data_IF_256613938674
#
_entry.id   IF_256613938674
#
_cell.length_a   1.000
_cell.length_b   1.000
_cell.length_c   1.000
_cell.angle_alpha   90.00
_cell.angle_beta   90.00
_cell.angle_gamma   90.00
#
_symmetry.space_group_name_H-M   'P 1'
#
loop_
_entity.id
_entity.type
_entity.pdbx_description
1 polymer ?
#
# COMPACT_ATOMS: atom_id res chain seq x y z
N UNK A 1 -7.76 -18.61 8.79
CA UNK A 1 -7.04 -17.97 7.56
C UNK A 1 -5.85 -17.00 7.48
N UNK A 2 -5.90 -15.93 8.28
CA UNK A 2 -5.00 -15.08 8.08
C UNK A 2 -3.51 -15.63 9.23
N UNK A 3 -4.22 -16.16 10.64
CA UNK A 3 -3.42 -17.05 11.05
C UNK A 3 -2.21 -18.04 10.24
N UNK A 4 -3.20 -18.55 9.82
CA UNK A 4 -2.23 -19.92 8.99
C UNK A 4 -1.30 -19.05 7.77
N UNK A 5 -1.58 -17.89 7.16
CA UNK A 5 -0.89 -16.61 6.90
C UNK A 5 0.38 -16.20 7.09
N UNK A 6 0.13 -16.38 8.59
CA UNK A 6 0.86 -15.61 9.35
C UNK A 6 2.40 -16.51 8.98
N UNK A 7 1.50 -17.75 9.80
CA UNK A 7 2.33 -19.21 9.91
C UNK A 7 3.09 -19.45 8.55
N UNK A 8 3.11 -18.95 7.58
CA UNK A 8 3.48 -19.65 6.60
C UNK A 8 4.49 -18.96 5.77
N UNK A 9 4.89 -19.51 4.56
CA UNK A 9 6.31 -18.37 4.17
C UNK A 9 5.82 -17.23 2.97
N UNK A 10 4.39 -17.91 2.59
CA UNK A 10 3.70 -16.58 2.03
C UNK A 10 3.75 -15.42 2.37
N UNK A 11 4.39 -14.12 1.64
CA UNK A 11 4.33 -12.82 2.08
C UNK A 11 3.20 -12.11 1.64
N UNK A 12 1.97 -12.11 0.90
CA UNK A 12 1.34 -11.55 1.02
C UNK A 12 -0.36 -11.99 0.78
N UNK A 13 -1.01 -11.33 1.40
CA UNK A 13 -2.46 -11.56 1.79
C UNK A 13 -3.22 -10.37 1.60
N UNK A 14 -4.66 -10.99 1.06
CA UNK A 14 -5.65 -9.95 -0.13
C UNK A 14 -6.85 -10.13 1.05
N UNK A 15 -7.22 -9.58 1.48
CA UNK A 15 -8.90 -9.07 2.53
C UNK A 15 -9.39 -8.31 1.40
N UNK A 16 -10.08 -9.59 0.98
CA UNK A 16 -11.33 -8.76 -0.19
C UNK A 16 -12.90 -8.27 0.56
N UNK A 17 -13.96 -7.37 0.15
CA UNK A 17 -14.98 -7.09 0.83
C UNK A 17 -15.60 -6.44 -0.03
N UNK A 18 -17.43 -5.95 0.29
CA UNK A 18 -17.65 -5.10 -0.01
C UNK A 18 -17.76 -4.09 1.15
N UNK A 19 -17.94 -2.90 0.80
CA UNK A 19 -18.72 -1.98 1.69
C UNK A 19 -19.36 -2.19 3.10
N UNK A 20 -18.89 -1.97 4.46
CA UNK A 20 -19.90 -2.78 5.01
C UNK A 20 -19.85 -3.65 5.47
N UNK A 21 -18.60 -4.85 4.75
CA UNK A 21 -18.49 -5.88 5.63
C UNK A 21 -17.82 -6.41 6.47
N UNK A 22 -17.35 -5.46 7.05
CA UNK A 22 -16.47 -5.07 8.40
C UNK A 22 -14.65 -5.07 8.27
N UNK A 23 -14.37 -5.34 7.00
CA UNK A 23 -12.98 -4.98 6.85
C UNK A 23 -12.33 -4.56 7.94
N UNK A 24 -12.51 -3.30 8.25
CA UNK A 24 -11.98 -2.31 9.48
C UNK A 24 -12.14 -2.77 10.68
N UNK A 25 -13.17 -3.47 11.00
CA UNK A 25 -12.98 -4.39 12.56
C UNK A 25 -12.14 -5.14 11.93
N UNK A 26 -12.32 -5.96 11.43
CA UNK A 26 -11.23 -7.42 11.23
C UNK A 26 -9.47 -6.84 11.07
N UNK A 27 -9.33 -5.53 10.58
CA UNK A 27 -8.04 -4.84 10.62
C UNK A 27 -7.56 -4.34 11.96
N UNK A 28 -8.74 -4.27 13.37
CA UNK A 28 -8.50 -3.71 14.20
C UNK A 28 -8.08 -5.17 15.27
N UNK A 29 -9.38 -6.23 14.75
CA UNK A 29 -8.73 -7.42 15.17
C UNK A 29 -7.39 -8.33 14.84
N UNK A 30 -7.09 -8.19 13.62
CA UNK A 30 -5.66 -8.43 13.01
C UNK A 30 -4.20 -7.18 14.23
N UNK A 31 -4.32 -6.59 14.35
CA UNK A 31 -4.03 -5.58 14.88
C UNK A 31 -3.56 -5.93 16.57
N UNK A 32 -4.48 -6.44 16.96
CA UNK A 32 -4.45 -6.74 18.71
C UNK A 32 -4.22 -8.03 18.53
N UNK A 33 -4.49 -8.99 17.67
CA UNK A 33 -4.28 -10.52 18.00
C UNK A 33 -2.23 -10.46 17.90
N UNK A 34 -2.20 -10.33 16.79
CA UNK A 34 -0.52 -10.23 16.01
C UNK A 34 0.32 -8.80 16.33
N UNK A 35 -0.39 -7.97 17.71
CA UNK A 35 1.03 -7.01 17.72
C UNK A 35 1.90 -7.54 18.82
N UNK A 36 1.80 -8.86 19.14
CA UNK A 36 3.38 -9.21 19.59
C UNK A 36 4.17 -10.28 18.79
N UNK A 37 3.91 -10.47 17.61
CA UNK A 37 4.55 -11.76 16.58
C UNK A 37 5.48 -10.73 15.70
N UNK A 38 5.17 -9.15 16.03
CA UNK A 38 5.79 -8.37 14.85
C UNK A 38 7.03 -7.45 15.91
N UNK A 39 7.74 -7.10 15.45
CA UNK A 39 8.78 -5.30 16.12
C UNK A 39 7.73 -4.60 15.96
N UNK A 40 6.82 -4.54 14.09
CA UNK A 40 6.14 -3.46 14.13
C UNK A 40 5.02 -3.88 13.40
N UNK A 41 3.51 -3.49 13.76
CA UNK A 41 2.83 -2.98 12.60
C UNK A 41 2.52 -1.76 11.99
N UNK A 42 2.45 -2.07 10.69
CA UNK A 42 2.30 -0.47 9.69
C UNK A 42 0.92 -0.26 9.60
N UNK A 43 0.28 0.44 9.54
CA UNK A 43 -1.40 0.67 9.03
C UNK A 43 -1.28 1.63 8.08
N UNK A 44 -1.69 1.62 6.49
CA UNK A 44 -1.70 2.48 5.55
C UNK A 44 -3.13 2.52 5.32
N UNK A 45 -3.36 3.46 4.28
CA UNK A 45 -3.82 3.83 3.78
C UNK A 45 -3.56 4.52 2.14
N UNK A 46 -4.40 4.49 0.91
CA UNK A 46 -4.04 4.27 -0.44
C UNK A 46 -4.20 6.57 -0.22
N UNK A 47 -4.95 6.83 0.65
CA UNK A 47 -5.01 8.41 0.49
C UNK A 47 -5.31 8.84 1.90
N UNK A 48 -4.88 10.61 1.52
CA UNK A 48 -4.90 10.81 2.86
C UNK A 48 -6.31 11.39 3.72
N UNK A 49 -7.57 11.01 3.15
CA UNK A 49 -8.55 11.07 3.33
C UNK A 49 -9.09 9.67 3.80
N UNK A 50 -8.34 8.61 3.25
CA UNK A 50 -8.61 7.32 3.99
C UNK A 50 -8.11 6.85 5.19
N UNK A 51 -6.70 7.35 5.18
CA UNK A 51 -5.78 7.38 6.52
C UNK A 51 -6.37 8.19 7.71
N UNK A 52 -7.19 8.83 6.98
CA UNK A 52 -7.66 10.09 8.32
C UNK A 52 -8.94 9.59 9.07
N UNK A 53 -9.98 8.55 8.39
CA UNK A 53 -11.21 8.31 7.97
C UNK A 53 -10.48 6.53 9.22
N UNK A 54 -9.99 5.57 8.78
CA UNK A 54 -9.34 4.73 9.17
C UNK A 54 -8.62 5.14 10.65
N UNK A 55 -8.14 6.02 10.68
CA UNK A 55 -7.32 6.51 12.08
C UNK A 55 -7.85 6.92 13.30
N UNK A 56 -9.32 7.01 12.85
CA UNK A 56 -10.42 8.25 13.82
C UNK A 56 -11.31 6.51 14.10
N UNK A 57 -11.56 5.41 13.43
CA UNK A 57 -12.35 4.40 13.40
C UNK A 57 -11.66 3.54 14.20
N UNK A 58 -10.13 3.30 14.04
CA UNK A 58 -9.11 1.98 15.20
C UNK A 58 -8.52 2.68 16.09
N UNK A 59 -8.29 4.03 16.18
CA UNK A 59 -7.41 4.44 16.88
C UNK A 59 -5.86 4.19 17.00
N UNK A 60 -5.41 3.84 16.10
CA UNK A 60 -4.13 3.79 15.36
C UNK A 60 -3.46 4.72 15.01
N UNK A 61 -2.24 4.12 14.59
CA UNK A 61 -1.18 5.37 13.78
C UNK A 61 -1.19 5.34 12.29
N UNK A 62 -2.08 5.54 11.55
CA UNK A 62 -2.13 5.72 9.80
C UNK A 62 -1.66 6.75 8.90
N UNK A 63 -0.94 6.22 8.29
CA UNK A 63 -0.04 6.87 7.29
C UNK A 63 -0.89 6.94 5.95
N UNK A 64 -0.59 7.72 4.75
CA UNK A 64 -0.98 7.41 3.26
C UNK A 64 0.60 6.58 3.44
N UNK A 65 0.73 5.58 2.16
CA UNK A 65 1.70 4.37 1.42
C UNK A 65 2.58 5.71 1.01
N UNK A 66 2.52 7.01 0.36
CA UNK A 66 3.21 7.63 0.09
C UNK A 66 4.19 8.51 1.14
N UNK A 67 3.76 8.82 1.81
CA UNK A 67 4.15 9.32 3.39
C UNK A 67 4.95 8.07 4.05
N UNK A 68 4.80 7.21 4.03
CA UNK A 68 5.62 5.45 4.49
C UNK A 68 6.58 5.49 3.81
N UNK A 69 6.78 5.25 2.51
CA UNK A 69 7.60 4.76 1.64
C UNK A 69 8.89 5.85 1.12
N UNK A 70 7.99 7.61 0.83
CA UNK A 70 9.02 8.20 0.58
C UNK A 70 9.52 9.44 1.41
N UNK A 71 10.52 9.72 1.08
CA UNK A 71 11.36 10.45 1.83
C UNK A 71 11.89 11.46 1.11
N UNK A 72 11.36 13.34 1.32
CA UNK A 72 11.95 14.17 0.34
C UNK A 72 13.55 14.29 0.40
N UNK A 73 13.87 14.95 -1.14
CA UNK A 73 15.06 14.37 -1.05
C UNK A 73 15.91 16.05 -1.86
N UNK A 74 15.26 16.34 -2.38
CA UNK A 74 15.32 18.15 -2.99
C UNK A 74 14.28 18.90 -3.33
N UNK A 75 14.50 19.97 -2.57
CA UNK A 75 13.25 21.26 -3.26
C UNK A 75 14.47 21.73 -4.37
N UNK A 76 13.18 22.25 -5.82
CA UNK A 76 14.14 23.01 -6.20
C UNK A 76 13.01 24.34 -6.73
N UNK A 77 13.30 25.15 -7.21
CA UNK A 77 12.23 26.47 -7.98
C UNK A 77 12.24 26.66 -9.22
N UNK A 78 11.80 26.13 -10.04
CA UNK A 78 11.82 26.01 -11.17
C UNK A 78 11.92 27.70 -12.17
N UNK A 79 12.08 27.70 -13.01
CA UNK A 79 12.43 29.31 -13.60
C UNK A 79 10.47 29.93 -13.49
N UNK A 80 9.59 29.49 -13.44
CA UNK A 80 8.23 30.08 -13.12
C UNK A 80 8.03 30.68 -11.74
N UNK A 81 8.90 29.69 -10.87
CA UNK A 81 8.96 30.72 -9.40
C UNK A 81 8.04 29.58 -8.69
N UNK A 82 7.81 28.61 -9.49
CA UNK A 82 6.95 27.34 -8.54
C UNK A 82 8.29 26.16 -7.85
N UNK A 83 7.75 26.39 -6.99
CA UNK A 83 8.72 25.21 -5.89
C UNK A 83 8.65 23.68 -6.31
N UNK A 84 9.10 23.02 -6.26
CA UNK A 84 9.01 21.94 -7.18
C UNK A 84 9.90 20.31 -5.78
N UNK A 85 9.07 19.81 -5.26
CA UNK A 85 9.92 19.11 -4.41
C UNK A 85 10.07 17.63 -4.61
N UNK A 86 11.06 17.07 -4.85
CA UNK A 86 11.61 15.65 -5.65
C UNK A 86 11.58 14.77 -4.19
N UNK A 87 10.85 13.06 -4.66
CA UNK A 87 10.77 12.50 -3.17
C UNK A 87 11.48 10.63 -4.14
N UNK A 88 12.04 10.27 -3.28
CA UNK A 88 13.05 9.17 -3.30
C UNK A 88 12.39 8.01 -2.44
N UNK A 89 12.02 7.13 -2.77
CA UNK A 89 11.72 5.78 -2.10
C UNK A 89 13.26 5.76 -0.58
N UNK A 90 12.17 5.16 0.33
CA UNK A 90 13.06 4.58 1.32
C UNK A 90 13.84 3.69 1.21
N UNK A 91 14.97 3.00 1.49
CA UNK A 91 15.43 1.58 2.23
C UNK A 91 14.79 0.74 2.61
N UNK A 92 14.45 -0.50 2.15
CA UNK A 92 13.85 -1.45 3.43
C UNK A 92 14.83 -1.39 4.51
N UNK A 93 13.87 -1.34 6.00
CA UNK A 93 14.46 -1.78 7.02
C UNK A 93 14.72 -3.00 7.20
N UNK A 94 15.89 -3.38 7.37
CA UNK A 94 16.71 -4.52 7.71
C UNK A 94 16.49 -4.94 9.38
N UNK A 95 16.26 -5.92 9.27
CA UNK A 95 16.48 -6.60 10.66
C UNK A 95 15.25 -6.43 11.42
N UNK A 96 14.26 -5.94 10.90
CA UNK A 96 12.80 -5.56 11.89
C UNK A 96 11.60 -6.01 10.93
N UNK A 97 11.49 -7.17 11.87
CA UNK A 97 9.87 -7.76 11.17
C UNK A 97 8.69 -7.14 11.04
N UNK A 98 8.22 -6.17 10.24
CA UNK A 98 7.10 -5.49 10.09
C UNK A 98 5.64 -6.40 9.08
N UNK A 99 4.54 -5.95 9.89
CA UNK A 99 3.18 -6.60 9.23
C UNK A 99 2.96 -5.23 8.77
N UNK A 100 2.49 -5.23 7.45
CA UNK A 100 1.93 -3.66 6.34
C UNK A 100 0.63 -4.49 6.21
N UNK A 101 -0.63 -3.43 6.59
CA UNK A 101 -1.93 -3.22 6.51
C UNK A 101 -1.73 -2.37 5.87
N UNK A 102 -2.43 -1.91 4.71
CA UNK A 102 -2.93 -1.55 3.40
C UNK A 102 -4.08 -1.93 3.35
N UNK A 103 -5.10 -0.34 3.74
CA UNK A 103 -6.43 -0.19 3.33
C UNK A 103 -6.90 0.68 2.32
N UNK A 104 -8.03 0.25 1.57
CA UNK A 104 -8.27 1.16 0.43
C UNK A 104 -7.48 0.53 -0.97
N UNK A 105 -6.95 -0.71 -1.09
CA UNK A 105 -6.26 -1.09 -2.12
C UNK A 105 -6.14 -1.01 -3.11
N UNK A 106 -7.50 -0.98 -3.34
CA UNK A 106 -8.19 -0.85 -4.87
C UNK A 106 -7.89 0.53 -5.92
N UNK A 107 -7.35 1.20 -4.66
CA UNK A 107 -7.33 3.02 -5.82
C UNK A 107 -5.33 2.27 -6.11
N UNK A 108 -4.49 1.59 -5.54
CA UNK A 108 -3.03 1.27 -5.44
C UNK A 108 -3.25 0.74 -7.05
N UNK A 109 -2.55 1.72 -8.01
CA UNK A 109 -2.12 1.28 -9.40
C UNK A 109 -0.43 1.22 -9.47
N UNK A 110 -0.55 0.81 -10.45
CA UNK A 110 1.04 -0.01 -10.78
C UNK A 110 1.37 0.53 -12.82
N UNK A 111 0.57 1.57 -12.83
CA UNK A 111 0.86 2.41 -13.61
C UNK A 111 1.08 3.62 -13.84
N UNK A 112 2.60 4.01 -14.42
CA UNK A 112 3.02 5.86 -14.67
C UNK A 112 2.03 6.34 -15.26
N UNK A 113 2.10 7.74 -14.54
CA UNK A 113 1.35 8.66 -14.85
C UNK A 113 1.66 8.90 -16.33
N UNK A 114 1.43 9.62 -17.37
CA UNK A 114 1.71 10.48 -18.79
C UNK A 114 2.73 11.25 -18.45
N UNK A 115 3.41 11.59 -19.41
CA UNK A 115 4.12 12.86 -19.80
C UNK A 115 4.00 14.05 -19.01
N UNK A 116 2.56 14.04 -19.69
CA UNK A 116 1.81 15.66 -19.62
C UNK A 116 1.19 15.62 -18.06
N UNK A 117 1.14 14.82 -17.50
CA UNK A 117 0.68 14.96 -15.80
C UNK A 117 1.38 15.03 -15.03
N UNK A 118 2.83 14.24 -15.79
CA UNK A 118 4.21 14.45 -14.85
C UNK A 118 4.58 16.28 -14.71
N UNK A 119 4.02 16.29 -15.67
CA UNK A 119 4.47 18.19 -15.86
C UNK A 119 3.87 19.05 -15.19
N UNK A 120 3.01 18.81 -14.76
CA UNK A 120 1.54 19.60 -13.82
C UNK A 120 2.10 19.59 -12.48
N UNK A 121 3.21 18.20 -12.31
CA UNK A 121 3.04 17.76 -10.64
C UNK A 121 4.29 18.87 -10.21
N UNK A 122 3.43 19.34 -8.89
CA UNK A 122 4.23 20.05 -8.24
C UNK A 122 5.55 18.92 -7.59
N UNK A 123 5.26 17.80 -7.22
CA UNK A 123 5.65 16.54 -6.45
C UNK A 123 6.19 15.40 -7.40
N UNK A 124 7.67 15.26 -7.41
CA UNK A 124 8.00 14.31 -8.54
C UNK A 124 8.55 13.45 -7.37
N UNK A 125 7.95 11.91 -7.48
CA UNK A 125 8.50 10.21 -7.00
C UNK A 125 9.73 10.10 -8.47
N UNK A 126 10.57 8.74 -7.14
CA UNK A 126 11.62 8.85 -8.39
C UNK A 126 11.30 7.93 -9.47
N UNK A 127 9.81 6.87 -8.75
CA UNK A 127 9.57 6.17 -9.95
C UNK A 127 7.52 6.30 -9.58
N UNK A 128 6.99 6.27 -10.91
CA UNK A 128 5.28 6.57 -10.16
C UNK A 128 4.65 5.32 -10.54
N UNK A 129 4.96 4.01 -10.40
CA UNK A 129 4.64 2.68 -10.09
C UNK A 129 4.30 2.78 -8.61
N UNK A 130 3.31 3.43 -8.06
CA UNK A 130 2.96 2.93 -6.42
C UNK A 130 2.94 1.64 -5.87
N UNK A 131 2.49 0.72 -6.50
CA UNK A 131 2.51 -1.00 -6.05
C UNK A 131 3.93 -1.12 -5.78
N UNK A 132 4.48 -1.18 -7.52
CA UNK A 132 6.22 -1.42 -7.27
C UNK A 132 6.67 -1.08 -6.45
N UNK A 133 6.91 -0.18 -6.21
CA UNK A 133 7.44 0.63 -5.15
C UNK A 133 7.29 0.52 -3.62
N UNK A 134 6.22 0.21 -3.74
CA UNK A 134 5.68 -0.07 -1.88
C UNK A 134 6.04 -1.70 -2.02
N UNK A 135 5.83 -2.59 -2.70
CA UNK A 135 6.96 -3.82 -2.87
C UNK A 135 8.38 -3.91 -2.81
N UNK A 136 9.00 -3.19 -3.72
CA UNK A 136 10.46 -2.28 -3.70
C UNK A 136 10.63 -2.47 -2.13
N UNK A 137 10.04 -1.45 -1.46
CA UNK A 137 10.11 -1.03 0.53
C UNK A 137 10.08 -1.96 1.23
N UNK A 138 8.51 -3.02 1.39
CA UNK A 138 8.18 -3.15 2.11
C UNK A 138 8.50 -5.01 2.04
N UNK A 139 8.55 -5.68 0.65
CA UNK A 139 8.92 -7.20 0.37
C UNK A 139 9.60 -7.69 0.88
N UNK A 140 10.40 -8.03 2.25
CA UNK A 140 11.70 -8.66 2.60
C UNK A 140 10.75 -9.87 3.27
N UNK A 141 12.63 -11.02 3.52
CA UNK A 141 12.15 -12.40 3.91
C UNK A 141 10.77 -11.99 5.16
N UNK A 142 11.64 -11.27 6.13
CA UNK A 142 10.84 -11.11 7.29
C UNK A 142 9.54 -10.34 7.76
N UNK A 143 8.96 -10.01 6.66
CA UNK A 143 7.66 -9.12 6.49
C UNK A 143 7.26 -9.84 5.43
N UNK A 144 5.56 -9.17 5.86
CA UNK A 144 4.16 -9.88 6.17
C UNK A 144 3.37 -8.63 5.39
N UNK A 145 2.12 -8.90 4.09
CA UNK A 145 1.67 -7.86 3.80
C UNK A 145 0.16 -8.18 3.79
N UNK A 146 -0.96 -7.82 4.13
CA UNK A 146 -2.09 -7.57 3.86
C UNK A 146 -2.35 -6.47 3.35
N UNK A 147 -2.69 -6.74 1.62
CA UNK A 147 -3.69 -5.78 0.98
C UNK A 147 -5.42 -6.14 1.67
N UNK A 148 -5.89 -4.62 1.80
CA UNK A 148 -7.61 -4.44 2.46
C UNK A 148 -8.16 -4.09 1.31
N UNK A 149 -9.57 -4.53 0.74
CA UNK A 149 -10.10 -3.44 -0.02
C UNK A 149 -11.28 -4.50 -0.67
N UNK A 150 -12.11 -3.19 -1.47
CA UNK A 150 -12.97 -3.67 -2.14
C UNK A 150 -12.63 -3.83 -3.86
N UNK A 151 -12.70 -5.14 -4.57
CA UNK A 151 -12.41 -5.22 -5.86
C UNK A 151 -13.42 -5.04 -6.71
N UNK A 152 -14.91 -4.76 -6.54
CA UNK A 152 -15.91 -3.66 -6.97
C UNK A 152 -16.19 -2.54 -7.02
N UNK A 153 -15.06 -1.67 -6.46
CA UNK A 153 -15.07 -0.18 -6.17
C UNK A 153 -14.01 0.26 -7.39
N UNK A 154 -14.26 1.32 -7.79
CA UNK A 154 -13.27 2.77 -8.94
C UNK A 154 -12.03 1.88 -8.64
N UNK A 155 -11.33 1.73 -9.39
CA UNK A 155 -9.50 1.32 -10.06
C UNK A 155 -8.75 2.52 -9.62
N UNK A 156 -7.87 2.00 -9.75
CA UNK A 156 -6.79 3.21 -9.12
C UNK A 156 -6.45 3.89 -10.98
N UNK A 157 -6.95 5.16 -10.85
CA UNK A 157 -6.10 6.23 -12.31
C UNK A 157 -5.57 5.28 -13.35
N UNK A 158 -5.75 5.65 -14.51
CA UNK A 158 -4.73 4.78 -15.83
C UNK A 158 -4.65 3.84 -15.47
N UNK A 159 -5.25 2.55 -14.81
CA UNK A 159 -4.87 0.90 -14.91
C UNK A 159 -6.05 0.80 -16.06
N UNK A 160 -5.75 0.18 -16.90
CA UNK A 160 -6.54 -0.27 -18.40
C UNK A 160 -7.09 -1.91 -17.32
N UNK A 161 -8.40 -1.57 -18.34
CA UNK A 161 -9.36 -2.44 -18.08
C UNK A 161 -10.29 -2.79 -16.69
N UNK A 162 -10.29 -1.58 -16.26
CA UNK A 162 -11.29 -2.48 -14.74
C UNK A 162 -10.07 -3.16 -13.34
N UNK A 163 -8.71 -3.42 -13.81
CA UNK A 163 -8.09 -3.66 -12.94
C UNK A 163 -7.53 -2.69 -11.90
N UNK A 164 -7.75 -4.08 -10.36
CA UNK A 164 -6.95 -3.36 -9.03
C UNK A 164 -6.01 -4.36 -8.75
N UNK A 165 -4.82 -3.83 -9.48
CA UNK A 165 -3.49 -4.40 -9.21
C UNK A 165 -3.55 -5.06 -8.11
N UNK A 166 -3.39 -4.16 -6.91
CA UNK A 166 -3.35 -4.86 -5.68
C UNK A 166 -3.64 -5.73 -5.00
N UNK A 167 -5.13 -5.81 -5.32
CA UNK A 167 -5.86 -6.90 -5.22
C UNK A 167 -5.93 -8.05 -5.96
N UNK A 168 -5.26 -8.23 -6.96
CA UNK A 168 -5.23 -9.68 -8.22
C UNK A 168 -3.76 -10.34 -7.52
N UNK A 169 -4.38 -11.88 -7.48
CA UNK A 169 -3.65 -12.84 -6.99
C UNK A 169 -3.18 -12.95 -8.35
N UNK A 170 -3.21 -13.24 -9.48
CA UNK A 170 -2.77 -13.47 -11.28
C UNK A 170 -2.29 -12.09 -10.97
N UNK A 171 -2.18 -10.77 -11.11
CA UNK A 171 -1.06 -9.86 -11.33
C UNK A 171 -0.39 -10.22 -10.76
N UNK A 172 0.13 -10.37 -9.06
CA UNK A 172 1.28 -10.59 -8.36
C UNK A 172 2.22 -11.30 -8.72
N UNK A 173 1.42 -12.66 -9.47
CA UNK A 173 2.06 -14.24 -9.97
C UNK A 173 3.03 -13.23 -11.11
N UNK A 174 2.06 -12.98 -11.84
CA UNK A 174 2.46 -12.84 -13.33
C UNK A 174 3.52 -11.33 -13.67
N UNK A 175 3.46 -10.45 -12.53
CA UNK A 175 4.32 -9.24 -12.84
C UNK A 175 5.22 -9.50 -11.76
N UNK A 176 5.23 -10.09 -10.47
CA UNK A 176 6.27 -9.63 -9.25
C UNK A 176 6.89 -11.44 -9.08
N UNK A 177 5.94 -12.36 -9.72
CA UNK A 177 6.75 -13.83 -9.58
C UNK A 177 6.49 -13.98 -8.04
N UNK A 178 5.07 -13.65 -7.33
CA UNK A 178 4.72 -13.62 -5.97
C UNK A 178 3.52 -14.50 -5.74
N UNK A 179 3.69 -15.54 -4.80
CA UNK A 179 2.59 -16.10 -4.40
C UNK A 179 1.52 -15.13 -2.79
N UNK A 180 0.55 -15.30 -3.04
CA UNK A 180 -0.63 -14.69 -2.50
C UNK A 180 -1.36 -15.54 -1.92
N UNK A 181 -2.10 -15.56 -0.59
CA UNK A 181 -3.23 -15.71 -0.52
C UNK A 181 -4.16 -14.96 -0.53
N UNK A 182 -5.72 -15.61 -0.53
CA UNK A 182 -6.86 -14.52 -0.42
C UNK A 182 -7.93 -14.97 0.53
N UNK A 183 -8.87 -13.79 1.08
CA UNK A 183 -10.01 -14.43 1.82
C UNK A 183 -11.12 -12.96 1.04
N UNK A 184 -12.26 -13.79 0.82
CA UNK A 184 -13.30 -12.36 0.84
C UNK A 184 -14.59 -12.56 1.65
N UNK A 185 -14.71 -11.35 2.59
CA UNK A 185 -15.74 -11.69 3.57
C UNK A 185 -16.83 -11.04 2.94
#
# INVERSE_FOLDING_TARGET
>A
EISTFIDSDIKIFFLKGKAGTGKTTLIKEIINQFATEFDKIELMASTGRASKILRNKIQYGVNTIHKSIFKESKISIQNTGVFQSQFRLENIKENESILYIIDESSLIGNTAPSKDELAERHLKFSDEKLLKNFLSFACSDENKIIFVGDPCQLSAINEKNELTPALSKEYFASKFNLESNEFTL
#
